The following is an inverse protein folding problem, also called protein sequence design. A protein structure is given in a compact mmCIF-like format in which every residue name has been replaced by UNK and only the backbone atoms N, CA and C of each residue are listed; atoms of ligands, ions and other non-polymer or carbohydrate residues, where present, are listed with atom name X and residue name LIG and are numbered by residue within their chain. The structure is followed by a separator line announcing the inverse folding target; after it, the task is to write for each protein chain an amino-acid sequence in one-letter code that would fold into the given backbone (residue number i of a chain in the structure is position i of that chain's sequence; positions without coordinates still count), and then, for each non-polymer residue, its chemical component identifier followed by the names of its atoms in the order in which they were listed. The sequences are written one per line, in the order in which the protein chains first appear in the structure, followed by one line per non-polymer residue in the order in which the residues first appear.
data_IF_870295034362
#
_entry.id   IF_870295034362
#
_cell.length_a   1.000
_cell.length_b   1.000
_cell.length_c   1.000
_cell.angle_alpha   90.00
_cell.angle_beta   90.00
_cell.angle_gamma   90.00
#
_symmetry.space_group_name_H-M   'P 1'
#
loop_
_entity.id
_entity.type
_entity.pdbx_description
1 polymer ?
#
# COMPACT_ATOMS: atom_id res chain seq x y z
N UNK A 1 28.68 6.40 -13.99
CA UNK A 1 27.22 5.70 -14.12
C UNK A 1 26.80 4.66 -13.21
N UNK A 2 28.19 4.12 -12.24
CA UNK A 2 27.97 3.15 -11.29
C UNK A 2 26.73 3.91 -10.18
N UNK A 3 27.79 4.94 -9.89
CA UNK A 3 27.33 5.62 -8.17
C UNK A 3 25.96 6.22 -8.86
N UNK A 4 25.20 6.38 -10.12
CA UNK A 4 23.86 6.89 -10.15
C UNK A 4 22.86 6.34 -10.13
N UNK A 5 23.45 5.00 -10.85
CA UNK A 5 23.02 3.84 -10.47
C UNK A 5 22.67 3.65 -9.05
N UNK A 6 23.26 2.80 -8.40
CA UNK A 6 23.00 2.69 -6.90
C UNK A 6 22.56 3.78 -6.33
N UNK A 7 22.35 5.43 -6.92
CA UNK A 7 21.57 5.95 -5.74
C UNK A 7 20.17 5.79 -6.07
N UNK A 8 19.61 6.00 -7.46
CA UNK A 8 18.71 5.71 -7.98
C UNK A 8 17.64 4.44 -7.36
N UNK A 9 18.67 3.23 -6.94
CA UNK A 9 18.50 1.92 -6.59
C UNK A 9 17.82 2.47 -5.40
N UNK A 10 18.84 2.89 -4.21
CA UNK A 10 18.26 3.17 -2.57
C UNK A 10 17.31 4.11 -2.91
N UNK A 11 17.26 5.30 -3.86
CA UNK A 11 15.92 6.06 -3.51
C UNK A 11 14.25 5.22 -3.72
N UNK A 12 14.43 3.68 -5.07
CA UNK A 12 13.56 3.11 -5.42
C UNK A 12 13.14 2.28 -3.99
N UNK A 13 14.30 2.04 -3.33
CA UNK A 13 14.19 0.99 -2.37
C UNK A 13 13.61 1.84 -0.74
N UNK A 14 14.28 2.89 -0.92
CA UNK A 14 13.54 3.78 0.44
C UNK A 14 12.08 4.09 0.05
N UNK A 15 11.76 4.87 -1.47
CA UNK A 15 10.47 4.89 -1.35
C UNK A 15 9.40 3.37 -1.49
N UNK A 16 9.22 2.64 -1.79
CA UNK A 16 8.68 1.38 -1.58
C UNK A 16 8.42 0.98 -0.15
N UNK A 17 9.48 1.43 0.68
CA UNK A 17 9.55 0.68 1.95
C UNK A 17 8.49 2.36 2.68
N UNK A 18 8.80 3.20 2.09
CA UNK A 18 8.13 4.66 2.50
C UNK A 18 6.82 4.53 2.71
N UNK A 19 6.31 4.11 1.17
CA UNK A 19 4.94 2.99 0.66
C UNK A 19 4.59 2.94 1.30
N UNK A 20 5.02 1.49 1.90
CA UNK A 20 4.51 0.53 2.96
C UNK A 20 4.55 0.68 3.91
N UNK A 21 4.98 1.73 4.61
CA UNK A 21 4.92 1.60 6.17
C UNK A 21 3.81 3.14 6.35
N UNK A 22 3.54 3.99 5.26
CA UNK A 22 2.60 5.18 5.17
C UNK A 22 1.20 4.26 5.01
N UNK A 23 0.57 3.08 3.67
CA UNK A 23 -0.12 2.81 3.89
C UNK A 23 -0.40 1.53 4.86
N UNK A 24 0.09 1.09 5.72
CA UNK A 24 0.13 -0.01 6.84
C UNK A 24 -0.53 1.28 8.19
N UNK A 25 0.47 1.88 8.76
CA UNK A 25 -0.12 3.20 9.03
C UNK A 25 -1.65 3.74 8.89
N UNK A 26 -1.74 4.12 7.61
CA UNK A 26 -3.23 4.51 7.25
C UNK A 26 -4.07 3.57 7.48
N UNK A 27 -4.21 2.12 6.91
CA UNK A 27 -4.88 0.91 6.84
C UNK A 27 -5.17 0.59 8.21
N UNK A 28 -4.21 0.63 10.01
CA UNK A 28 -4.45 0.44 10.94
C UNK A 28 -5.27 1.77 11.30
N UNK A 29 -5.17 2.99 11.16
CA UNK A 29 -5.92 4.13 11.46
C UNK A 29 -7.70 3.60 10.52
N UNK A 30 -7.58 3.57 9.38
CA UNK A 30 -9.05 3.76 8.57
C UNK A 30 -9.58 2.54 9.20
N UNK A 31 -8.90 1.18 9.82
CA UNK A 31 -9.59 0.14 10.22
C UNK A 31 -10.94 0.68 11.33
N UNK A 32 -10.51 1.57 12.22
CA UNK A 32 -11.51 2.22 13.22
C UNK A 32 -12.29 3.02 12.37
N UNK A 33 -12.79 3.52 11.42
CA UNK A 33 -13.35 4.39 10.79
C UNK A 33 -14.59 3.83 9.23
N UNK A 34 -14.75 3.22 10.00
CA UNK A 34 -15.99 2.27 8.76
C UNK A 34 -16.74 2.88 7.68
N UNK A 35 -16.82 4.07 7.79
CA UNK A 35 -16.97 5.03 6.53
C UNK A 35 -16.11 5.27 6.05
N UNK A 36 -14.79 5.63 5.98
CA UNK A 36 -13.80 5.89 5.17
C UNK A 36 -13.08 4.69 4.26
N UNK A 37 -13.51 3.61 5.27
CA UNK A 37 -12.85 2.23 4.79
C UNK A 37 -13.42 1.62 4.03
N UNK A 38 -15.31 1.89 4.21
CA UNK A 38 -15.93 1.31 3.23
C UNK A 38 -15.81 2.16 1.40
N UNK A 39 -15.15 3.37 1.57
CA UNK A 39 -15.20 3.73 0.31
C UNK A 39 -13.96 3.37 -0.58
N UNK A 40 -12.70 2.77 0.27
CA UNK A 40 -11.75 2.42 -0.44
C UNK A 40 -11.14 0.71 -0.61
N UNK A 41 -12.51 -0.03 0.40
CA UNK A 41 -12.37 -1.59 0.41
C UNK A 41 -13.80 -2.10 -0.32
N UNK A 42 -13.14 -3.15 -1.46
CA UNK A 42 -14.71 -4.11 -1.39
C UNK A 42 -15.41 -4.83 -0.27
N UNK A 43 -16.30 -5.50 -0.42
CA UNK A 43 -17.42 -6.05 0.32
C UNK A 43 -16.21 -6.71 1.49
N UNK A 44 -15.62 -7.72 0.49
CA UNK A 44 -15.01 -8.64 1.38
C UNK A 44 -13.44 -8.45 2.00
N UNK A 45 -12.82 -7.86 1.36
CA UNK A 45 -11.60 -6.81 2.35
C UNK A 45 -12.04 -5.90 2.81
N UNK A 46 -12.99 -5.37 3.18
CA UNK A 46 -13.62 -4.31 4.28
C UNK A 46 -13.94 -5.65 5.38
N UNK A 47 -14.35 -6.44 5.46
CA UNK A 47 -14.66 -7.39 6.58
C UNK A 47 -13.81 -8.22 6.92
N UNK A 48 -12.68 -8.18 6.30
CA UNK A 48 -11.28 -8.91 6.66
C UNK A 48 -10.81 -8.03 7.76
N UNK A 49 -10.43 -6.87 6.86
CA UNK A 49 -9.25 -5.71 7.68
C UNK A 49 -10.21 -5.51 9.60
N UNK A 50 -11.75 -5.15 9.10
CA UNK A 50 -12.42 -5.39 10.11
C UNK A 50 -12.00 -6.25 11.31
N UNK A 51 -12.08 -7.40 10.97
CA UNK A 51 -12.26 -8.27 12.00
C UNK A 51 -10.56 -8.72 12.74
N UNK A 52 -9.41 -7.74 12.02
CA UNK A 52 -7.97 -8.02 12.26
C UNK A 52 -7.56 -6.95 13.61
N UNK A 53 -7.39 -7.69 14.34
CA UNK A 53 -6.27 -7.12 15.94
C UNK A 53 -5.27 -5.77 15.61
N UNK A 54 -4.44 -5.86 14.79
CA UNK A 54 -3.46 -5.31 13.97
C UNK A 54 -3.20 -5.90 12.86
N UNK A 55 -3.03 -4.64 11.60
CA UNK A 55 -2.74 -5.01 10.22
C UNK A 55 -0.88 -5.12 9.98
N UNK A 56 -0.74 -5.99 9.63
CA UNK A 56 0.96 -5.87 9.09
C UNK A 56 0.56 -5.57 7.67
N UNK A 57 0.89 -5.26 6.52
CA UNK A 57 0.94 -5.17 5.50
C UNK A 57 2.49 -5.65 4.92
N UNK A 58 2.53 -5.64 4.11
CA UNK A 58 3.61 -6.39 3.04
C UNK A 58 3.98 -6.50 1.77
N UNK A 59 4.52 -5.91 0.83
CA UNK A 59 4.49 -5.35 -0.82
C UNK A 59 5.37 -6.66 -0.89
N UNK A 60 4.51 -6.83 -1.99
CA UNK A 60 5.57 -8.15 -2.97
C UNK A 60 6.23 -8.55 -3.81
N UNK A 61 6.19 -7.05 -4.17
CA UNK A 61 6.61 -6.35 -5.27
C UNK A 61 7.11 -4.75 -5.69
N UNK A 62 7.96 -4.50 -6.14
CA UNK A 62 8.18 -3.04 -6.46
C UNK A 62 6.80 -2.17 -7.33
N UNK A 63 7.04 -1.29 -6.68
CA UNK A 63 5.75 -0.22 -7.44
C UNK A 63 5.78 -0.42 -8.91
N UNK A 64 4.23 -0.98 -9.53
CA UNK A 64 3.77 -1.16 -10.58
C UNK A 64 3.03 -0.05 -10.85
N UNK A 65 2.80 1.34 -11.04
CA UNK A 65 2.29 1.99 -10.78
C UNK A 65 3.23 3.17 -11.67
N UNK A 66 2.39 4.09 -12.40
CA UNK A 66 3.01 5.34 -12.57
C UNK A 66 1.70 6.90 -12.83
N UNK A 67 2.70 8.07 -13.06
CA UNK A 67 1.57 9.07 -13.72
C UNK A 67 0.82 9.74 -11.86
N UNK A 68 1.94 9.58 -11.15
CA UNK A 68 1.26 9.87 -9.71
C UNK A 68 0.57 8.56 -8.84
N UNK A 69 0.39 7.80 -9.39
CA UNK A 69 -0.06 6.20 -8.71
C UNK A 69 0.51 5.27 -8.46
N UNK A 70 1.36 5.05 -7.15
CA UNK A 70 1.67 3.66 -6.80
C UNK A 70 0.86 2.45 -6.98
N UNK A 71 0.93 1.25 -7.39
CA UNK A 71 0.54 0.15 -6.84
C UNK A 71 1.64 -1.25 -7.03
N UNK A 72 0.87 -1.83 -5.61
CA UNK A 72 1.65 -2.59 -5.21
C UNK A 72 0.34 -3.88 -4.50
N UNK A 73 0.87 -5.07 -5.15
CA UNK A 73 0.53 -6.18 -4.77
C UNK A 73 1.22 -6.64 -3.05
N UNK A 74 -0.21 -6.85 -2.32
CA UNK A 74 0.91 -6.85 -1.05
C UNK A 74 -0.16 -7.91 -0.47
N UNK A 75 0.16 -8.46 0.98
CA UNK A 75 -0.09 -9.61 1.42
C UNK A 75 -0.75 -8.69 3.20
N UNK A 76 -1.82 -9.33 3.28
CA UNK A 76 -2.07 -8.51 4.93
C UNK A 76 -2.01 -9.75 6.18
N UNK A 77 -1.72 -9.70 7.05
CA UNK A 77 -1.58 -10.14 8.22
C UNK A 77 -0.81 -12.05 7.70
N UNK A 78 -0.27 -12.31 6.42
CA UNK A 78 0.38 -12.85 5.82
C UNK A 78 -0.41 -14.03 5.30
N UNK A 79 -1.40 -13.86 4.91
CA UNK A 79 -2.47 -14.67 4.85
C UNK A 79 -2.94 -14.79 2.81
N UNK A 80 -3.32 -13.40 2.68
CA UNK A 80 -4.13 -12.83 1.45
C UNK A 80 -3.43 -11.85 0.44
N UNK A 81 -3.72 -12.00 -0.91
CA UNK A 81 -3.19 -11.10 -1.79
C UNK A 81 -3.98 -10.15 -1.75
N UNK A 82 -3.80 -9.11 -2.31
CA UNK A 82 -4.52 -7.47 -1.96
C UNK A 82 -3.66 -6.66 -3.21
N UNK A 83 -4.43 -5.92 -3.49
CA UNK A 83 -4.02 -4.68 -4.66
C UNK A 83 -4.27 -3.59 -4.15
N UNK A 84 -3.12 -2.83 -3.20
CA UNK A 84 -2.87 -1.60 -2.62
C UNK A 84 -2.43 -0.69 -3.60
N UNK A 85 -3.48 0.49 -3.35
CA UNK A 85 -3.17 1.82 -4.58
C UNK A 85 -3.06 2.85 -3.40
N UNK A 86 -2.38 3.84 -3.80
CA UNK A 86 -1.69 4.89 -3.31
C UNK A 86 -1.69 5.66 -4.42
N UNK A 87 -2.06 6.72 -3.92
CA UNK A 87 -1.60 8.25 -4.51
C UNK A 87 -0.68 8.82 -4.45
N UNK A 88 0.33 9.37 -4.85
CA UNK A 88 1.57 10.32 -4.85
C UNK A 88 0.83 11.43 -4.90
N UNK A 89 1.14 12.22 -3.82
CA UNK A 89 0.74 13.75 -3.65
C UNK A 89 2.01 14.67 -3.73
N UNK A 90 2.74 14.06 -3.12
CA UNK A 90 4.28 15.12 -3.93
C UNK A 90 5.51 14.37 -3.69
N UNK A 91 5.89 13.95 -4.43
CA UNK A 91 7.69 13.31 -4.85
C UNK A 91 8.58 14.11 -3.37
N UNK A 92 8.79 14.95 -3.13
CA UNK A 92 9.20 15.84 -1.96
C UNK A 92 8.32 16.47 -0.96
N UNK A 93 8.99 16.40 0.70
CA UNK A 93 8.82 14.95 0.40
C UNK A 93 7.83 14.38 0.46
N UNK A 94 8.19 12.55 0.17
CA UNK A 94 7.15 12.06 -0.54
C UNK A 94 5.76 11.55 0.27
N UNK A 95 4.75 11.87 -0.18
CA UNK A 95 3.49 12.04 0.42
C UNK A 95 2.79 10.77 -0.77
N UNK A 96 1.91 9.77 0.66
CA UNK A 96 1.14 9.09 -0.21
C UNK A 96 -0.04 8.56 0.86
N UNK A 97 -1.15 8.85 -0.07
CA UNK A 97 -2.73 8.53 0.59
C UNK A 97 -3.13 7.64 -0.08
N UNK A 98 -3.33 6.27 0.64
CA UNK A 98 -4.08 5.16 0.12
C UNK A 98 -5.56 5.40 0.13
N UNK A 99 -6.06 5.14 -1.08
CA UNK A 99 -6.72 5.55 -2.06
C UNK A 99 -7.72 3.91 -2.46
N UNK A 100 -7.43 2.79 -2.62
CA UNK A 100 -7.60 1.57 -2.46
C UNK A 100 -6.67 0.34 -2.52
N UNK A 101 -7.83 -0.45 -1.57
CA UNK A 101 -7.66 -1.82 -1.21
C UNK A 101 -8.51 -2.90 -2.07
N UNK A 102 -8.22 -3.65 -2.58
CA UNK A 102 -8.75 -4.67 -2.86
C UNK A 102 -8.74 -6.33 -3.26
N UNK A 103 -9.17 -6.95 -2.88
CA UNK A 103 -9.36 -8.57 -2.42
C UNK A 103 -8.95 -9.28 -4.00
N UNK A 104 -7.55 -9.60 -3.63
CA UNK A 104 -7.02 -10.32 -5.13
C UNK A 104 -6.78 -11.32 -4.90
N UNK A 105 -8.31 -12.54 -5.35
CA UNK A 105 -8.15 -13.96 -5.03
C UNK A 105 -7.51 -14.47 -6.02
N UNK A 106 -6.78 -15.24 -6.25
CA UNK A 106 -6.27 -16.16 -6.89
C UNK A 106 -6.40 -16.76 -7.99
N UNK A 107 -6.77 -16.59 -8.90
CA UNK A 107 -7.63 -16.87 -9.88
C UNK A 107 -6.80 -18.81 -10.48
#
# INVERSE_FOLDING_TARGET
MLFLMAYLFLEGITFDWHAQTVAQTQLNILKNQPNKLKRICDKQTYNQIRKARQIKLSFTTDNQGGSGIAYYPAKINHSKYYGITLKINSEIPTKFTLVRIRYFGKH
#
